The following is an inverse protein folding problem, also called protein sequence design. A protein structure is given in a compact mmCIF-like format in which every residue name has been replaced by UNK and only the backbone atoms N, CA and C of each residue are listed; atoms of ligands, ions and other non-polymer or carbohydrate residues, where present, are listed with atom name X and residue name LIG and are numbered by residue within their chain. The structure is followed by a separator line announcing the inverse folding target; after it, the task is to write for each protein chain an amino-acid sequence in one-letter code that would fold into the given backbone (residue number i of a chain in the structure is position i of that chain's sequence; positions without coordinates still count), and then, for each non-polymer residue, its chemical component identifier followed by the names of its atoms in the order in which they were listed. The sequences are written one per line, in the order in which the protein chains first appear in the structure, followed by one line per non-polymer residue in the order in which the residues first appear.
data_IF_988744315320
#
_entry.id   IF_988744315320
#
_cell.length_a   1.000
_cell.length_b   1.000
_cell.length_c   1.000
_cell.angle_alpha   90.00
_cell.angle_beta   90.00
_cell.angle_gamma   90.00
#
_symmetry.space_group_name_H-M   'P 1'
#
loop_
_entity.id
_entity.type
_entity.pdbx_description
1 polymer ?
#
# COMPACT_ATOMS: atom_id res chain seq x y z
N UNK A 1 -1.68 -9.34 -1.57
CA UNK A 1 -3.08 -8.25 -1.13
C UNK A 1 -4.13 -9.04 -0.63
N UNK A 2 -4.60 -10.22 -1.15
CA UNK A 2 -6.20 -10.63 -0.67
C UNK A 2 -5.88 -11.09 0.62
N UNK A 3 -4.67 -12.30 0.93
CA UNK A 3 -4.53 -12.98 2.13
C UNK A 3 -4.73 -11.70 3.33
N UNK A 4 -4.10 -10.84 3.33
CA UNK A 4 -3.84 -9.78 4.18
C UNK A 4 -5.28 -8.35 4.36
N UNK A 5 -6.25 -8.93 3.80
CA UNK A 5 -7.19 -7.89 3.07
C UNK A 5 -6.64 -6.00 3.15
N UNK A 6 -5.79 -5.73 2.05
CA UNK A 6 -4.91 -4.91 2.26
C UNK A 6 -6.17 -3.64 1.79
N UNK A 7 -7.11 -3.94 0.69
CA UNK A 7 -8.30 -3.08 0.41
C UNK A 7 -9.78 -3.75 0.64
N UNK A 8 -10.54 -2.65 0.48
CA UNK A 8 -11.88 -3.15 0.97
C UNK A 8 -12.49 -3.68 -0.06
N UNK A 9 -11.88 -4.09 -1.99
CA UNK A 9 -12.84 -5.16 -2.60
C UNK A 9 -12.22 -6.59 -2.08
N UNK A 10 -13.29 -7.30 -2.24
CA UNK A 10 -13.40 -8.62 -1.45
C UNK A 10 -12.63 -9.40 -2.50
N UNK A 11 -11.87 -9.44 -3.99
CA UNK A 11 -10.89 -9.83 -4.52
C UNK A 11 -10.57 -8.67 -5.13
N UNK A 12 -9.15 -8.23 -4.90
CA UNK A 12 -8.39 -7.76 -5.82
C UNK A 12 -7.26 -8.40 -7.09
N UNK A 13 -7.97 -8.18 -8.19
CA UNK A 13 -7.66 -9.10 -9.20
C UNK A 13 -6.32 -8.32 -9.76
N UNK A 14 -5.22 -9.29 -10.20
CA UNK A 14 -3.92 -8.78 -10.96
C UNK A 14 -3.70 -7.60 -11.33
N UNK A 15 -5.40 -7.33 -12.19
CA UNK A 15 -5.04 -5.83 -13.24
C UNK A 15 -5.55 -4.97 -12.08
N UNK A 16 -6.28 -4.88 -11.20
CA UNK A 16 -6.03 -3.71 -10.02
C UNK A 16 -4.74 -3.82 -9.57
N UNK A 17 -4.00 -4.57 -9.01
CA UNK A 17 -2.47 -4.49 -8.79
C UNK A 17 -1.83 -3.58 -10.04
N UNK A 18 -1.56 -4.33 -10.94
CA UNK A 18 -1.37 -3.84 -11.98
C UNK A 18 -1.59 -2.00 -12.66
N UNK A 19 -2.53 -1.99 -12.54
CA UNK A 19 -3.14 -0.68 -12.83
C UNK A 19 -2.78 0.62 -11.32
N UNK A 20 -2.29 -0.31 -9.98
CA UNK A 20 -2.06 0.42 -8.98
C UNK A 20 -0.67 1.09 -8.87
N UNK A 21 0.45 -0.16 -9.39
CA UNK A 21 1.77 0.00 -9.83
C UNK A 21 2.44 0.74 -10.96
N UNK A 22 1.59 0.83 -11.96
CA UNK A 22 1.69 1.53 -13.74
C UNK A 22 0.78 2.71 -12.79
N UNK A 23 0.12 3.07 -12.19
CA UNK A 23 -0.27 4.61 -11.61
C UNK A 23 -0.86 5.51 -12.58
N UNK A 24 -2.02 4.21 -13.02
CA UNK A 24 -3.29 3.73 -14.36
C UNK A 24 -3.70 5.73 -13.80
N UNK A 25 -3.83 6.00 -14.56
CA UNK A 25 -4.87 7.62 -15.11
C UNK A 25 -6.50 7.30 -15.00
N UNK A 26 -7.07 7.88 -14.07
CA UNK A 26 -7.94 7.37 -13.39
C UNK A 26 -8.65 6.33 -12.78
N UNK A 27 -7.75 5.23 -12.06
CA UNK A 27 -7.27 4.10 -11.04
C UNK A 27 -7.75 4.52 -9.94
N UNK A 28 -8.42 4.33 -9.08
CA UNK A 28 -8.14 4.33 -7.33
C UNK A 28 -8.68 2.98 -6.81
N UNK A 29 -8.54 2.98 -5.44
CA UNK A 29 -8.72 1.46 -4.76
C UNK A 29 -8.98 2.13 -3.54
N UNK A 30 -9.96 1.28 -3.22
CA UNK A 30 -9.85 1.84 -1.64
C UNK A 30 -9.37 0.54 -0.56
N UNK A 31 -9.02 1.20 0.30
CA UNK A 31 -8.01 0.97 1.34
C UNK A 31 -8.64 0.44 2.76
N UNK A 32 -8.53 -0.83 3.34
CA UNK A 32 -9.04 -1.33 4.03
C UNK A 32 -8.44 -1.08 5.68
N UNK A 33 -6.80 -1.73 5.09
CA UNK A 33 -5.72 -1.55 5.95
C UNK A 33 -4.80 -0.76 5.77
N UNK A 34 -4.59 0.56 6.40
CA UNK A 34 -3.79 1.72 5.37
C UNK A 34 -2.40 1.45 6.33
N UNK A 35 -1.65 0.91 7.18
CA UNK A 35 -1.01 0.59 7.99
C UNK A 35 -0.23 -0.68 7.58
N UNK A 36 -1.16 -1.61 6.91
CA UNK A 36 -0.43 -2.71 6.11
C UNK A 36 -0.52 -2.60 4.71
N UNK A 37 -1.01 -1.67 4.02
CA UNK A 37 -0.45 -1.02 2.91
C UNK A 37 0.61 -0.04 2.80
N UNK A 38 0.37 0.38 3.84
CA UNK A 38 1.87 1.43 3.82
C UNK A 38 3.23 0.48 4.09
N UNK A 39 2.89 -0.59 4.94
CA UNK A 39 4.13 -1.64 5.03
C UNK A 39 4.62 -2.38 3.72
N UNK A 40 3.58 -2.42 2.68
CA UNK A 40 4.10 -3.24 1.56
C UNK A 40 4.67 -2.20 0.55
N UNK A 41 4.13 -1.23 0.49
CA UNK A 41 4.88 -0.08 -0.28
C UNK A 41 6.62 0.20 0.19
N UNK A 42 6.79 0.63 1.65
CA UNK A 42 7.74 0.30 1.77
C UNK A 42 8.83 -0.76 2.18
N UNK A 43 8.67 -1.92 2.11
CA UNK A 43 9.53 -2.78 1.75
C UNK A 43 9.68 -3.19 0.42
N UNK A 44 9.06 -2.87 -0.44
CA UNK A 44 9.30 -2.34 -2.13
C UNK A 44 10.15 -1.95 -1.82
N UNK A 45 10.01 -0.86 -1.61
CA UNK A 45 11.03 0.67 -1.34
C UNK A 45 11.95 -0.42 -1.19
N UNK A 46 12.96 -0.82 0.16
CA UNK A 46 13.58 -1.33 0.83
C UNK A 46 14.12 -1.99 -0.16
N UNK A 47 13.39 -2.99 -0.88
CA UNK A 47 14.82 -3.67 -1.89
C UNK A 47 14.45 -3.25 -3.58
N UNK A 48 14.19 -2.06 -3.44
CA UNK A 48 14.45 -1.38 -4.79
C UNK A 48 13.33 -1.56 -5.84
N UNK A 49 12.35 -1.87 -5.60
CA UNK A 49 11.39 -2.94 -6.51
C UNK A 49 10.46 -1.45 -7.01
N UNK A 50 10.49 -0.23 -5.87
CA UNK A 50 9.60 0.92 -6.31
C UNK A 50 10.70 2.16 -6.28
N UNK A 51 10.19 3.38 -6.40
CA UNK A 51 10.62 4.77 -6.64
C UNK A 51 10.89 5.10 -5.02
N UNK A 52 11.45 5.68 -4.83
CA UNK A 52 11.65 6.46 -3.03
C UNK A 52 10.11 7.87 -3.43
N UNK A 53 10.07 8.34 -4.05
CA UNK A 53 8.61 9.15 -4.01
C UNK A 53 7.35 8.56 -3.86
N UNK A 54 7.32 7.04 -3.55
CA UNK A 54 5.76 6.76 -3.74
C UNK A 54 5.55 6.96 -2.97
N UNK A 55 5.14 7.51 -1.85
CA UNK A 55 4.10 8.29 -1.21
C UNK A 55 3.49 9.60 -2.28
N UNK A 56 4.57 10.65 -2.57
CA UNK A 56 4.15 11.67 -3.70
C UNK A 56 3.87 10.99 -4.71
N UNK A 57 3.32 10.37 -5.22
CA UNK A 57 3.34 9.47 -6.79
C UNK A 57 1.87 9.14 -6.08
N UNK A 58 1.73 8.14 -5.28
CA UNK A 58 0.38 7.70 -4.76
C UNK A 58 -0.75 8.55 -4.49
N UNK A 59 -0.44 9.92 -3.96
CA UNK A 59 -1.05 10.91 -3.57
C UNK A 59 -1.33 12.01 -4.67
N UNK A 60 -0.26 12.27 -5.65
CA UNK A 60 -0.70 12.83 -6.90
C UNK A 60 -1.25 12.08 -7.67
N UNK A 61 -1.23 10.47 -7.98
CA UNK A 61 -2.18 10.31 -9.17
C UNK A 61 -3.27 9.68 -7.95
N UNK A 62 -4.05 9.88 -7.09
CA UNK A 62 -4.84 9.75 -6.20
C UNK A 62 -5.53 8.26 -6.57
N UNK A 63 -4.37 7.46 -6.09
CA UNK A 63 -4.74 6.05 -6.10
C UNK A 63 -5.00 4.99 -5.39
N UNK A 64 -4.89 6.07 -3.98
CA UNK A 64 -5.61 5.16 -2.90
C UNK A 64 -6.42 5.88 -2.15
N UNK A 65 -8.19 5.42 -2.18
CA UNK A 65 -8.99 6.06 -1.47
C UNK A 65 -9.04 5.61 -0.05
N UNK A 66 -9.59 6.85 1.10
CA UNK A 66 -9.41 6.17 2.42
C UNK A 66 -10.97 4.78 2.71
N UNK A 67 -10.48 4.20 3.66
CA UNK A 67 -11.52 3.17 4.07
C UNK A 67 -12.73 3.80 4.20
N UNK A 68 -13.35 5.01 4.67
CA UNK A 68 -14.48 6.09 4.56
C UNK A 68 -14.89 5.86 3.26
N UNK A 69 -14.62 5.75 2.40
CA UNK A 69 -15.04 6.17 0.90
C UNK A 69 -14.85 7.79 0.75
N UNK A 70 -14.70 8.30 1.79
CA UNK A 70 -14.77 9.86 1.73
C UNK A 70 -13.02 10.76 1.52
N UNK A 71 -12.62 10.93 0.37
CA UNK A 71 -11.36 11.60 0.01
C UNK A 71 -10.43 10.39 -0.27
N UNK A 72 -8.76 10.90 -0.32
CA UNK A 72 -7.64 10.24 -0.80
C UNK A 72 -7.11 10.32 0.06
N UNK A 73 -6.45 8.89 0.25
CA UNK A 73 -4.49 8.63 1.44
C UNK A 73 -3.71 10.24 0.92
N UNK A 74 -3.27 10.88 1.62
CA UNK A 74 -1.96 11.48 1.35
C UNK A 74 -0.77 11.03 1.61
N UNK A 75 0.15 11.35 1.32
CA UNK A 75 1.44 11.53 1.89
C UNK A 75 1.36 11.69 3.63
N UNK A 76 1.34 12.44 4.34
CA UNK A 76 1.57 12.20 5.45
C UNK A 76 0.40 11.51 6.12
N UNK A 77 -0.29 10.84 5.48
CA UNK A 77 -1.32 9.53 6.15
C UNK A 77 -0.67 8.46 5.88
N UNK A 78 0.27 8.47 4.85
CA UNK A 78 1.38 7.16 4.85
C UNK A 78 2.14 6.73 5.64
N UNK A 79 2.77 8.26 6.07
CA UNK A 79 4.53 8.41 6.73
C UNK A 79 3.80 8.54 8.27
N UNK A 80 2.35 9.38 9.02
CA UNK A 80 1.84 8.54 10.07
C UNK A 80 1.50 6.77 10.15
N UNK A 81 0.85 6.58 8.92
CA UNK A 81 0.87 4.94 9.13
C UNK A 81 2.05 3.98 9.49
N UNK A 82 3.32 4.19 9.10
CA UNK A 82 4.54 3.85 8.97
C UNK A 82 4.86 4.01 10.64
N UNK A 83 4.87 5.58 10.58
CA UNK A 83 5.44 5.52 12.28
C UNK A 83 5.06 4.70 13.02
N UNK A 84 3.03 5.35 13.06
CA UNK A 84 2.32 3.95 14.14
C UNK A 84 2.81 2.47 14.09
N UNK A 85 3.30 1.86 12.75
CA UNK A 85 3.64 0.95 12.58
C UNK A 85 4.48 0.71 12.95
N UNK A 86 5.52 1.09 13.32
CA UNK A 86 6.88 1.33 13.70
C UNK A 86 7.16 0.82 15.46
N UNK A 87 5.99 1.67 15.79
CA UNK A 87 5.69 1.92 17.48
C UNK A 87 4.64 0.58 17.57
N UNK A 88 4.29 -0.02 16.76
CA UNK A 88 3.54 -1.46 17.14
C UNK A 88 3.40 -2.46 16.37
N UNK A 89 4.46 -3.59 15.88
CA UNK A 89 4.55 -4.35 14.90
C UNK A 89 3.41 -5.47 15.19
N UNK A 90 2.99 -5.93 13.71
CA UNK A 90 1.80 -7.32 14.06
C UNK A 90 2.26 -8.14 13.44
N UNK A 91 2.30 -9.57 13.51
CA UNK A 91 2.29 -10.71 12.63
C UNK A 91 2.14 -10.06 11.37
N UNK A 92 0.45 -9.60 11.10
CA UNK A 92 0.37 -9.42 9.44
C UNK A 92 1.45 -8.36 8.82
N UNK A 93 1.77 -7.39 9.46
CA UNK A 93 2.91 -6.67 9.11
C UNK A 93 4.43 -7.76 8.74
N UNK A 94 4.98 -8.56 9.32
CA UNK A 94 5.91 -8.89 9.41
C UNK A 94 5.59 -9.89 7.68
N UNK A 95 4.95 -10.79 8.04
CA UNK A 95 4.36 -11.42 7.27
C UNK A 95 4.43 -10.89 5.83
N UNK A 96 3.38 -9.52 5.36
CA UNK A 96 4.09 -8.44 4.32
C UNK A 96 5.61 -8.50 3.85
N UNK A 97 6.24 -8.06 5.07
CA UNK A 97 7.56 -7.77 5.00
C UNK A 97 8.03 -9.22 4.30
N UNK A 98 7.97 -10.23 4.50
CA UNK A 98 8.79 -11.67 4.51
C UNK A 98 7.95 -12.03 3.26
N UNK A 99 6.39 -12.02 2.81
CA UNK A 99 6.42 -12.04 1.61
C UNK A 99 6.79 -11.19 0.41
N UNK A 100 7.65 -9.87 0.38
CA UNK A 100 8.39 -8.88 -0.13
C UNK A 100 9.42 -9.59 -0.30
N UNK A 101 10.11 -10.12 0.90
CA UNK A 101 11.76 -10.39 1.03
C UNK A 101 12.37 -11.36 0.28
N UNK A 102 10.82 -12.50 -0.13
CA UNK A 102 10.95 -13.77 -1.40
C UNK A 102 10.91 -13.15 -2.49
N UNK A 103 9.94 -12.26 -2.87
CA UNK A 103 9.85 -12.06 -4.16
C UNK A 103 11.30 -11.19 -4.40
N UNK A 104 12.12 -10.66 -3.48
CA UNK A 104 13.44 -9.94 -3.88
C UNK A 104 14.42 -10.82 -4.30
N UNK A 105 13.62 -11.96 -3.64
CA UNK A 105 15.93 -12.99 -4.04
C UNK A 105 15.43 -13.31 -5.60
#
# INVERSE_FOLDING_TARGET
ANAYHLFCVSDVRVEDMEALFACRKGFSIRVNKLRLVAILFNSLLEHSLIRYEWQSTLEAGRLLVRKSGKGFVSQSNLSSSLTALRKKMTSAAYGIQQAVDELAK
#
